data_IF_120995887193
#
_entry.id   IF_120995887193
#
_cell.length_a   1.000
_cell.length_b   1.000
_cell.length_c   1.000
_cell.angle_alpha   90.00
_cell.angle_beta   90.00
_cell.angle_gamma   90.00
#
_symmetry.space_group_name_H-M   'P 1'
#
loop_
_entity.id
_entity.type
_entity.pdbx_description
1 polymer ?
#
# COMPACT_ATOMS: atom_id res chain seq x y z
N UNK A 1 -15.45 -11.76 -42.55
CA UNK A 1 -15.60 -12.56 -41.17
C UNK A 1 -14.24 -12.76 -41.42
N UNK A 2 -13.08 -12.24 -41.12
CA UNK A 2 -11.70 -12.87 -40.63
C UNK A 2 -11.77 -12.41 -38.90
N UNK A 3 -12.08 -13.43 -38.13
CA UNK A 3 -11.31 -13.41 -36.33
C UNK A 3 -9.77 -13.92 -36.82
N UNK A 4 -9.29 -13.26 -35.53
CA UNK A 4 -7.58 -13.56 -34.80
C UNK A 4 -7.33 -12.63 -35.13
N UNK A 5 -6.36 -11.81 -33.90
CA UNK A 5 -6.12 -12.57 -32.74
C UNK A 5 -6.50 -12.23 -31.40
N UNK A 6 -6.64 -12.73 -29.99
CA UNK A 6 -7.32 -12.47 -29.12
C UNK A 6 -5.68 -12.38 -28.83
N UNK A 7 -5.05 -11.19 -28.16
CA UNK A 7 -3.61 -11.23 -27.97
C UNK A 7 -3.83 -11.41 -25.91
N UNK A 8 -3.38 -12.59 -25.61
CA UNK A 8 -3.47 -13.43 -24.34
C UNK A 8 -2.16 -12.42 -23.88
N UNK A 9 -2.74 -11.04 -23.12
CA UNK A 9 -2.06 -10.56 -22.12
C UNK A 9 -1.43 -11.73 -21.34
N UNK A 10 -0.17 -11.80 -21.16
CA UNK A 10 0.65 -12.54 -20.38
C UNK A 10 -0.04 -12.90 -19.23
N UNK A 11 0.18 -14.03 -18.67
CA UNK A 11 0.39 -14.71 -17.64
C UNK A 11 0.47 -14.19 -16.02
N UNK A 12 1.69 -13.43 -16.46
CA UNK A 12 2.51 -12.47 -15.29
C UNK A 12 1.70 -11.81 -14.76
N UNK A 13 2.10 -11.79 -13.37
CA UNK A 13 2.16 -11.09 -12.26
C UNK A 13 1.77 -9.47 -12.54
N UNK A 14 0.66 -8.59 -12.05
CA UNK A 14 0.87 -7.17 -12.36
C UNK A 14 2.14 -6.54 -11.60
N UNK A 15 3.13 -5.91 -12.05
CA UNK A 15 4.20 -5.41 -11.61
C UNK A 15 3.67 -4.60 -9.79
N UNK A 16 2.48 -4.18 -9.73
CA UNK A 16 2.15 -3.80 -8.44
C UNK A 16 2.44 -4.67 -7.52
N UNK A 17 2.06 -5.98 -7.49
CA UNK A 17 2.62 -6.93 -6.56
C UNK A 17 4.12 -6.63 -5.94
N UNK A 18 4.61 -5.89 -6.73
CA UNK A 18 6.55 -6.04 -5.78
C UNK A 18 6.47 -4.86 -5.82
N UNK A 19 7.87 -3.91 -5.27
CA UNK A 19 8.24 -3.13 -4.55
C UNK A 19 8.41 -1.98 -5.57
N UNK A 20 9.09 -2.82 -6.47
CA UNK A 20 9.91 -1.87 -7.92
C UNK A 20 8.94 -2.00 -8.67
N UNK A 21 7.84 -2.22 -8.28
CA UNK A 21 6.49 -1.76 -9.47
C UNK A 21 5.19 -0.45 -8.96
N UNK A 22 6.01 0.42 -7.47
CA UNK A 22 5.36 1.42 -6.83
C UNK A 22 5.64 2.62 -7.46
N UNK A 23 5.77 2.81 -8.52
CA UNK A 23 6.47 4.18 -9.15
C UNK A 23 5.27 5.42 -9.56
N UNK A 24 5.46 6.50 -9.36
CA UNK A 24 4.57 7.66 -9.42
C UNK A 24 3.94 7.41 -11.02
N UNK A 25 2.29 7.30 -10.75
CA UNK A 25 1.57 7.54 -12.24
C UNK A 25 1.15 5.97 -11.93
N UNK A 26 1.53 5.42 -11.89
CA UNK A 26 0.92 3.87 -11.74
C UNK A 26 -0.52 3.68 -10.64
N UNK A 27 -0.89 4.65 -10.16
CA UNK A 27 -1.94 4.27 -8.99
C UNK A 27 -3.08 5.26 -9.20
N UNK A 28 -4.53 5.56 -8.99
CA UNK A 28 -5.11 6.59 -8.29
C UNK A 28 -4.80 6.48 -6.68
N UNK A 29 -5.01 7.71 -6.57
CA UNK A 29 -5.42 7.77 -4.92
C UNK A 29 -6.44 8.39 -4.06
N UNK A 30 -7.16 7.83 -3.29
CA UNK A 30 -8.08 8.34 -2.59
C UNK A 30 -7.65 8.77 -1.06
N UNK A 31 -7.19 9.87 -0.39
CA UNK A 31 -7.23 9.80 0.81
C UNK A 31 -7.99 9.45 1.86
N UNK A 32 -7.98 8.75 3.14
CA UNK A 32 -9.02 8.34 4.21
C UNK A 32 -8.84 8.93 5.00
N UNK A 33 -7.94 9.62 5.43
CA UNK A 33 -7.36 10.34 6.77
C UNK A 33 -5.97 10.52 7.23
N UNK A 34 -6.17 10.68 8.40
CA UNK A 34 -5.00 11.11 9.48
C UNK A 34 -4.94 9.88 11.03
N UNK A 35 -4.52 9.25 10.85
CA UNK A 35 -4.69 7.99 12.09
C UNK A 35 -3.70 9.40 13.20
N UNK A 36 -4.58 9.93 14.36
CA UNK A 36 -3.95 10.38 15.10
C UNK A 36 -3.48 9.41 16.72
N UNK A 37 -4.41 8.60 16.79
CA UNK A 37 -3.92 7.29 17.09
C UNK A 37 -2.18 7.32 17.91
N UNK A 38 -2.32 6.84 19.56
CA UNK A 38 -0.94 7.59 20.18
C UNK A 38 -0.22 8.32 19.37
N UNK A 39 -0.55 9.83 18.55
CA UNK A 39 0.33 10.62 18.07
C UNK A 39 1.13 10.29 16.97
N UNK A 40 0.72 9.48 16.49
CA UNK A 40 1.49 9.21 15.26
C UNK A 40 1.50 10.50 14.25
N UNK A 41 0.15 10.42 13.78
CA UNK A 41 -0.08 11.67 12.52
C UNK A 41 -0.24 10.97 11.13
N UNK A 42 -0.19 9.49 11.28
CA UNK A 42 0.13 8.56 9.89
C UNK A 42 -1.30 8.67 8.95
N UNK A 43 -0.56 9.17 7.56
CA UNK A 43 -1.63 9.36 6.47
C UNK A 43 -2.27 7.98 5.97
N UNK A 44 -3.30 8.06 5.91
CA UNK A 44 -3.78 6.58 5.45
C UNK A 44 -4.49 6.72 3.99
N UNK A 45 -4.35 6.23 3.04
CA UNK A 45 -5.02 6.96 1.65
C UNK A 45 -5.10 4.95 0.51
N UNK A 46 -6.20 4.95 0.40
CA UNK A 46 -6.39 3.36 -0.96
C UNK A 46 -5.97 3.96 -2.05
N UNK A 47 -4.52 3.62 -2.89
CA UNK A 47 -4.20 3.14 -3.96
C UNK A 47 -5.16 1.88 -4.83
N UNK A 48 -5.58 3.08 -6.31
CA UNK A 48 -6.09 1.99 -7.32
C UNK A 48 -4.64 1.19 -8.27
N UNK A 49 -4.85 0.45 -8.37
CA UNK A 49 -3.86 0.18 -9.68
C UNK A 49 -4.49 0.53 -11.13
N UNK A 50 -3.55 1.44 -12.10
CA UNK A 50 -4.11 1.68 -13.05
C UNK A 50 -4.21 0.67 -14.20
N UNK A 51 -3.31 0.01 -13.94
CA UNK A 51 -3.25 -1.87 -14.94
C UNK A 51 -4.05 -2.79 -14.15
N UNK A 52 -4.04 -2.73 -13.41
CA UNK A 52 -4.57 -4.12 -12.63
C UNK A 52 -6.08 -3.94 -12.01
N UNK A 53 -6.35 -2.82 -11.64
CA UNK A 53 -7.31 -2.45 -10.75
C UNK A 53 -7.70 -2.67 -9.77
N UNK A 54 -6.48 -3.13 -8.64
CA UNK A 54 -6.32 -4.07 -7.79
C UNK A 54 -6.21 -2.74 -6.86
N UNK A 55 -6.66 -2.93 -5.68
CA UNK A 55 -6.74 -1.67 -4.26
C UNK A 55 -6.10 -1.89 -3.79
N UNK A 56 -5.09 -1.32 -2.92
CA UNK A 56 -4.14 -1.19 -1.92
C UNK A 56 -3.95 -0.29 -0.99
N UNK A 57 -4.44 -0.76 0.47
CA UNK A 57 -4.29 0.57 1.80
C UNK A 57 -2.53 0.86 1.70
N UNK A 58 -2.28 2.02 1.83
CA UNK A 58 -1.45 2.57 2.25
C UNK A 58 -1.24 3.73 3.82
N UNK A 59 -0.25 3.15 3.94
CA UNK A 59 -0.26 3.97 5.39
C UNK A 59 1.27 4.65 5.46
N UNK A 60 1.42 6.11 5.61
CA UNK A 60 3.02 6.52 5.64
C UNK A 60 2.67 7.30 6.81
N UNK A 61 4.19 7.16 7.81
CA UNK A 61 4.40 8.16 9.01
C UNK A 61 5.44 8.69 8.95
N UNK A 62 6.17 9.86 9.37
CA UNK A 62 7.31 10.42 9.54
C UNK A 62 7.17 11.30 10.32
N UNK A 63 8.16 11.21 11.84
CA UNK A 63 8.72 12.12 12.50
C UNK A 63 9.15 13.50 12.83
N UNK A 64 9.42 14.15 12.39
CA UNK A 64 9.78 15.46 11.96
C UNK A 64 11.16 15.60 13.38
N UNK A 65 11.08 14.95 14.07
CA UNK A 65 11.65 15.60 15.39
C UNK A 65 12.92 13.78 15.26
N UNK A 66 13.06 13.06 14.51
CA UNK A 66 13.22 11.35 14.50
C UNK A 66 14.28 11.96 13.06
N UNK A 67 15.47 11.77 13.12
CA UNK A 67 16.06 11.34 11.55
C UNK A 67 16.04 9.86 11.34
N UNK A 68 15.67 9.60 9.87
CA UNK A 68 14.98 8.52 9.50
C UNK A 68 14.09 7.82 10.11
N UNK A 69 12.72 8.63 10.27
CA UNK A 69 11.55 8.21 11.25
C UNK A 69 10.50 7.91 9.45
N UNK A 70 10.98 7.85 8.85
CA UNK A 70 9.81 7.85 7.67
C UNK A 70 9.80 6.63 7.30
N UNK A 71 8.72 6.27 7.23
CA UNK A 71 8.30 4.19 6.80
C UNK A 71 6.85 4.23 6.40
N UNK A 72 6.41 3.49 4.96
CA UNK A 72 5.48 3.19 4.67
C UNK A 72 5.01 1.74 4.52
N UNK A 73 3.68 1.05 4.75
CA UNK A 73 3.29 -0.05 4.42
C UNK A 73 2.33 0.07 3.45
N UNK A 74 2.20 -0.75 2.35
CA UNK A 74 1.00 -0.97 1.66
C UNK A 74 0.69 -2.33 1.37
N UNK A 75 -0.77 -2.61 1.49
CA UNK A 75 -1.04 -4.03 1.78
C UNK A 75 -2.39 -4.15 0.54
N UNK A 76 -2.39 -5.61 0.24
CA UNK A 76 -3.60 -5.70 -0.99
C UNK A 76 -5.10 -5.92 -0.21
N UNK A 77 -6.39 -5.09 -0.37
CA UNK A 77 -7.38 -5.37 0.53
C UNK A 77 -8.24 -5.77 -1.09
N UNK A 78 -9.48 -6.02 -0.48
CA UNK A 78 -10.54 -5.81 -1.13
C UNK A 78 -11.59 -4.99 -1.11
N UNK A 79 -12.59 -5.10 -2.03
CA UNK A 79 -13.74 -3.48 -2.17
C UNK A 79 -14.41 -3.97 -1.12
N UNK A 80 -14.65 -4.92 -0.65
CA UNK A 80 -15.63 -5.22 0.72
C UNK A 80 -14.80 -4.24 2.13
N UNK A 81 -13.12 -4.24 2.13
CA UNK A 81 -12.65 -4.18 3.11
C UNK A 81 -12.76 -2.25 2.79
N UNK A 82 -13.05 -1.69 2.11
CA UNK A 82 -13.05 -0.25 1.59
C UNK A 82 -13.79 0.85 2.33
N UNK A 83 -15.02 -0.46 2.39
CA UNK A 83 -16.54 0.38 2.94
C UNK A 83 -16.27 0.03 4.75
N UNK A 84 -15.37 -0.09 5.74
CA UNK A 84 -14.81 -0.61 7.20
C UNK A 84 -13.57 0.37 7.64
N UNK A 85 -12.45 0.15 6.34
CA UNK A 85 -11.27 1.40 6.56
C UNK A 85 -11.53 2.80 6.91
N UNK A 86 -10.59 2.85 8.05
CA UNK A 86 -10.53 4.26 8.64
C UNK A 86 -9.40 4.53 8.60
N UNK A 87 -8.86 5.83 9.27
CA UNK A 87 -7.28 5.99 9.20
C UNK A 87 -6.86 5.39 10.65
N UNK A 88 -7.66 4.74 11.46
CA UNK A 88 -7.48 4.78 12.85
C UNK A 88 -7.05 3.46 13.02
N UNK A 89 -7.88 2.25 11.89
CA UNK A 89 -7.87 0.89 12.04
C UNK A 89 -6.63 0.03 11.00
N UNK A 90 -6.39 1.46 9.85
CA UNK A 90 -5.14 0.77 9.22
C UNK A 90 -4.30 0.19 9.31
N UNK A 91 -3.35 0.22 10.70
CA UNK A 91 -2.36 -0.30 11.11
C UNK A 91 -2.70 -1.68 11.07
N UNK A 92 -3.90 -1.27 12.05
CA UNK A 92 -4.51 -3.10 12.61
C UNK A 92 -4.97 -3.91 10.97
N UNK A 93 -5.08 -2.63 10.15
CA UNK A 93 -5.84 -3.87 9.23
C UNK A 93 -4.66 -4.99 8.28
N UNK A 94 -3.59 -3.84 8.05
CA UNK A 94 -1.81 -4.26 7.05
C UNK A 94 -1.54 -4.74 8.25
N UNK A 95 -1.87 -5.16 9.48
CA UNK A 95 -0.61 -6.15 11.14
C UNK A 95 -1.64 -7.56 10.37
N UNK A 96 -3.15 -7.90 10.06
CA UNK A 96 -3.81 -8.97 9.65
C UNK A 96 -3.95 -9.34 8.25
N UNK A 97 -3.08 -8.58 7.39
CA UNK A 97 -3.13 -8.95 6.08
C UNK A 97 -2.00 -10.54 5.43
N UNK A 98 -2.29 -11.16 4.67
CA UNK A 98 -1.19 -12.12 4.63
C UNK A 98 0.14 -11.86 4.15
N UNK A 99 0.54 -10.17 3.74
CA UNK A 99 1.54 -10.31 3.42
C UNK A 99 1.39 -8.04 3.06
N UNK A 100 2.55 -7.63 3.32
CA UNK A 100 2.46 -5.97 2.85
C UNK A 100 3.79 -5.90 2.14
N UNK A 101 3.70 -4.78 1.30
CA UNK A 101 5.04 -3.96 1.26
C UNK A 101 5.62 -3.09 2.60
N UNK A 102 6.77 -2.93 2.37
CA UNK A 102 7.64 -2.03 3.41
C UNK A 102 8.28 -0.47 2.63
N UNK A 103 8.48 0.24 3.26
CA UNK A 103 9.50 0.98 2.58
C UNK A 103 10.05 2.22 3.29
N UNK A 104 11.18 2.72 2.99
CA UNK A 104 11.29 4.39 3.66
C UNK A 104 12.59 4.37 4.44
N UNK A 105 13.05 5.27 4.92
CA UNK A 105 14.22 5.74 5.53
C UNK A 105 14.48 4.95 6.60
N UNK A 106 13.37 4.95 7.71
CA UNK A 106 13.29 3.97 8.78
C UNK A 106 13.95 2.46 8.27
N UNK A 107 13.75 2.22 7.37
CA UNK A 107 14.20 0.75 6.71
C UNK A 107 15.52 1.08 6.00
N UNK A 108 16.69 2.20 6.09
CA UNK A 108 17.93 2.99 5.53
C UNK A 108 17.43 2.56 3.97
N UNK A 109 16.84 2.96 3.57
CA UNK A 109 16.22 3.01 2.08
C UNK A 109 15.96 1.90 1.37
N UNK A 110 15.59 0.69 2.61
CA UNK A 110 15.23 -0.46 1.85
C UNK A 110 13.80 -0.75 1.33
N UNK A 111 13.43 -1.41 0.93
CA UNK A 111 11.63 -2.11 0.72
C UNK A 111 11.81 -3.08 0.60
N UNK A 112 10.58 -3.87 0.76
CA UNK A 112 10.79 -5.30 0.32
C UNK A 112 9.15 -5.56 0.97
N UNK A 113 8.98 -7.13 1.21
CA UNK A 113 7.47 -7.77 1.80
C UNK A 113 7.72 -8.53 2.79
N UNK A 114 6.84 -8.13 3.69
CA UNK A 114 6.83 -8.39 4.52
C UNK A 114 5.59 -9.30 5.27
N UNK A 115 4.85 -10.23 6.31
CA UNK A 115 3.34 -10.40 7.54
C UNK A 115 4.22 -10.02 8.77
N UNK A 116 2.51 -9.95 9.32
CA UNK A 116 2.37 -9.65 10.73
C UNK A 116 2.56 -8.32 11.39
N UNK A 117 3.16 -8.28 12.57
CA UNK A 117 2.55 -6.59 13.07
C UNK A 117 3.54 -5.68 12.69
N UNK A 118 3.09 -4.39 11.80
CA UNK A 118 3.60 -3.62 11.74
C UNK A 118 4.05 -2.80 12.35
N UNK A 119 5.55 -1.52 12.58
CA UNK A 119 6.17 -1.07 13.65
C UNK A 119 6.23 0.62 12.86
N UNK A 120 5.22 1.00 13.36
CA UNK A 120 4.66 2.92 13.33
C UNK A 120 4.64 3.49 14.28
N UNK A 121 5.41 3.14 15.36
CA UNK A 121 4.85 3.99 16.78
C UNK A 121 6.59 3.78 17.40
#
# INVERSE_FOLDING_TARGET
MTNNLENPANNQPCSCIFPDGLQYGKFLSRNIGIDKSKGRFGEVSIYKCCACQRLWLHYFVEYEHLSQSARWYRGLITEAMTKTITAENAVEILSNLQWYLYGGSYFHGKYGCSKGQIDVD
#
